data_IF_274794450378
#
_entry.id   IF_274794450378
#
_cell.length_a   1.000
_cell.length_b   1.000
_cell.length_c   1.000
_cell.angle_alpha   90.00
_cell.angle_beta   90.00
_cell.angle_gamma   90.00
#
_symmetry.space_group_name_H-M   'P 1'
#
loop_
_entity.id
_entity.type
_entity.pdbx_description
1 polymer ?
#
# COMPACT_ATOMS: atom_id res chain seq x y z
N UNK A 1 -9.77 2.63 8.72
CA UNK A 1 -9.03 2.80 7.67
C UNK A 1 -10.02 3.81 6.63
N UNK A 2 -9.74 5.17 6.49
CA UNK A 2 -11.28 5.78 5.76
C UNK A 2 -10.15 5.45 4.07
N UNK A 3 -11.45 5.59 3.50
CA UNK A 3 -10.56 5.50 2.14
C UNK A 3 -10.92 6.74 1.47
N UNK A 4 -10.20 7.29 0.19
CA UNK A 4 -10.69 7.96 -0.97
C UNK A 4 -10.69 7.33 -2.73
N UNK A 5 -11.34 6.89 -2.61
CA UNK A 5 -11.52 5.96 -3.99
C UNK A 5 -10.99 4.31 -4.02
N UNK A 6 -9.96 4.24 -3.41
CA UNK A 6 -9.94 2.93 -3.26
C UNK A 6 -11.34 2.21 -2.52
N UNK A 7 -11.28 0.62 -2.95
CA UNK A 7 -12.43 -0.04 -2.89
C UNK A 7 -11.66 -1.35 -2.55
N UNK A 8 -12.79 -2.27 -1.18
CA UNK A 8 -12.62 -3.55 -0.86
C UNK A 8 -13.17 -4.09 -1.90
N UNK A 9 -11.55 -5.01 -2.56
CA UNK A 9 -11.84 -6.00 -3.42
C UNK A 9 -11.21 -7.25 -2.22
N UNK A 10 -12.24 -8.18 -2.83
CA UNK A 10 -12.01 -9.79 -2.59
C UNK A 10 -11.50 -10.67 -3.67
N UNK A 11 -10.08 -11.10 -3.93
CA UNK A 11 -9.67 -11.87 -4.90
C UNK A 11 -9.23 -13.06 -4.43
N UNK A 12 -8.96 -14.71 -5.14
CA UNK A 12 -8.39 -15.42 -4.64
C UNK A 12 -7.83 -15.90 -3.39
N UNK A 13 -8.86 -15.58 -2.32
CA UNK A 13 -8.56 -15.60 -1.25
C UNK A 13 -8.50 -14.44 0.09
N UNK A 14 -7.47 -13.27 -0.96
CA UNK A 14 -7.42 -12.19 0.02
C UNK A 14 -8.98 -11.40 -0.50
N UNK A 15 -8.11 -10.64 0.72
CA UNK A 15 -9.33 -9.50 0.80
C UNK A 15 -8.11 -8.18 1.58
N UNK A 16 -8.55 -7.18 0.27
CA UNK A 16 -7.47 -6.12 -0.38
C UNK A 16 -8.20 -4.55 -0.28
N UNK A 17 -7.03 -3.41 -0.45
CA UNK A 17 -7.95 -2.53 -1.21
C UNK A 17 -7.26 -1.89 -2.60
N UNK A 18 -8.40 -1.72 -3.19
CA UNK A 18 -7.72 -1.75 -5.16
C UNK A 18 -8.46 -0.24 -5.65
N UNK A 19 -7.91 -0.07 -6.68
CA UNK A 19 -7.94 0.62 -7.12
C UNK A 19 -9.11 0.30 -8.53
N UNK A 20 -8.93 -0.70 -8.83
CA UNK A 20 -9.89 -1.64 -9.91
C UNK A 20 -10.99 -1.20 -9.73
N UNK A 21 -11.53 -0.90 -10.99
CA UNK A 21 -13.51 -0.62 -10.60
C UNK A 21 -13.94 1.06 -10.75
N UNK A 22 -12.41 1.63 -10.95
CA UNK A 22 -12.61 2.84 -10.71
C UNK A 22 -12.95 3.57 -12.69
N UNK A 23 -11.91 4.64 -13.00
CA UNK A 23 -11.21 4.94 -14.09
C UNK A 23 -10.17 3.80 -14.61
N UNK A 24 -9.55 4.01 -15.46
CA UNK A 24 -8.26 3.34 -15.55
C UNK A 24 -6.71 4.20 -15.45
N UNK A 25 -7.17 5.10 -14.74
CA UNK A 25 -6.12 6.00 -14.69
C UNK A 25 -6.17 7.12 -13.21
N UNK A 26 -7.22 6.35 -12.03
CA UNK A 26 -7.16 6.70 -10.83
C UNK A 26 -6.41 6.97 -10.25
N UNK A 27 -6.04 8.07 -9.55
CA UNK A 27 -5.68 8.20 -8.16
C UNK A 27 -6.56 8.15 -6.54
N UNK A 28 -5.88 7.40 -5.45
CA UNK A 28 -6.90 6.97 -4.45
C UNK A 28 -5.82 6.80 -3.11
N UNK A 29 -6.40 6.92 -2.25
CA UNK A 29 -5.89 7.22 -0.67
C UNK A 29 -6.51 6.44 0.40
N UNK A 30 -5.66 5.83 1.29
CA UNK A 30 -5.96 4.94 2.16
C UNK A 30 -5.28 5.22 3.38
N UNK A 31 -6.25 6.31 4.17
CA UNK A 31 -6.15 6.93 5.88
C UNK A 31 -5.70 6.56 6.88
N UNK A 32 -5.23 6.19 7.86
CA UNK A 32 -4.98 5.33 8.98
C UNK A 32 -4.02 6.16 10.02
N UNK A 33 -5.29 6.14 11.48
CA UNK A 33 -4.24 6.96 12.44
C UNK A 33 -3.49 5.47 13.07
N UNK A 34 -2.10 5.65 13.69
CA UNK A 34 -1.50 5.27 14.47
C UNK A 34 -2.39 5.22 16.07
N UNK A 35 -2.60 3.87 16.39
CA UNK A 35 -2.92 3.84 17.59
C UNK A 35 -2.38 3.11 18.65
N UNK A 36 -1.05 2.73 18.65
CA UNK A 36 0.19 1.84 19.52
C UNK A 36 0.84 2.94 20.28
N UNK A 37 1.20 2.40 21.44
CA UNK A 37 1.80 3.13 22.44
C UNK A 37 2.93 3.80 21.27
N UNK A 38 3.55 5.25 22.26
CA UNK A 38 4.54 6.15 21.51
C UNK A 38 5.76 5.07 21.64
N UNK A 39 6.56 5.57 20.48
CA UNK A 39 8.01 4.76 20.53
C UNK A 39 8.74 4.66 19.14
N UNK A 40 9.61 3.69 18.69
CA UNK A 40 10.23 3.61 17.62
C UNK A 40 9.67 2.25 16.85
N UNK A 41 9.60 2.44 15.43
CA UNK A 41 8.54 1.75 14.39
C UNK A 41 9.28 1.52 13.50
N UNK A 42 9.41 0.16 12.55
CA UNK A 42 9.97 -0.28 11.37
C UNK A 42 8.22 -0.08 10.81
N UNK A 43 7.97 0.25 9.23
CA UNK A 43 6.83 0.37 8.95
C UNK A 43 7.24 -1.07 7.50
N UNK A 44 5.84 -1.52 7.58
CA UNK A 44 6.14 -2.60 5.92
C UNK A 44 4.85 -2.41 5.64
N UNK A 45 4.64 -2.51 4.01
CA UNK A 45 3.93 -2.26 3.49
C UNK A 45 3.54 -3.72 2.59
N UNK A 46 2.34 -4.68 3.00
CA UNK A 46 1.85 -4.97 1.68
C UNK A 46 1.53 -5.18 0.65
N UNK A 47 1.63 -5.31 -0.34
CA UNK A 47 0.84 -4.90 -1.99
C UNK A 47 1.06 -6.20 -2.86
N UNK A 48 0.95 -6.14 -3.90
CA UNK A 48 0.77 -7.19 -5.24
C UNK A 48 1.28 -5.87 -5.99
N UNK A 49 2.24 -7.15 -6.90
CA UNK A 49 2.95 -6.66 -7.70
C UNK A 49 3.19 -7.06 -8.72
N UNK A 50 2.22 -7.21 -10.03
CA UNK A 50 1.33 -8.19 -11.45
C UNK A 50 2.09 -7.70 -11.88
N UNK A 51 2.68 -8.58 -13.30
CA UNK A 51 3.12 -8.36 -14.61
C UNK A 51 2.10 -8.59 -15.49
N UNK A 52 1.49 -7.59 -15.52
CA UNK A 52 0.47 -7.18 -16.28
C UNK A 52 0.94 -6.15 -17.60
N UNK A 53 2.29 -5.65 -17.84
CA UNK A 53 2.86 -5.02 -18.62
C UNK A 53 2.50 -3.52 -18.46
N UNK A 54 1.76 -3.08 -17.72
CA UNK A 54 1.90 -1.94 -17.73
C UNK A 54 2.35 -1.60 -16.04
N UNK A 55 2.19 -0.22 -15.49
CA UNK A 55 2.54 0.26 -14.25
C UNK A 55 2.10 0.84 -13.13
N UNK A 56 1.84 0.74 -11.76
CA UNK A 56 1.41 1.27 -11.29
C UNK A 56 2.05 1.93 -10.13
N UNK A 57 1.65 2.64 -9.03
CA UNK A 57 2.82 3.34 -8.19
C UNK A 57 1.86 3.53 -6.62
N UNK A 58 2.81 3.48 -5.89
CA UNK A 58 2.50 3.97 -4.60
C UNK A 58 3.24 4.87 -3.85
N UNK A 59 2.83 5.49 -2.72
CA UNK A 59 3.06 6.65 -1.54
C UNK A 59 2.47 6.12 -0.32
N UNK A 60 3.91 6.04 0.62
CA UNK A 60 3.41 6.05 1.76
C UNK A 60 4.25 7.38 2.70
N UNK A 61 2.61 8.13 3.40
CA UNK A 61 3.26 9.49 3.87
C UNK A 61 2.83 9.29 5.40
N UNK A 62 4.09 9.54 6.41
CA UNK A 62 3.80 9.82 7.90
C UNK A 62 3.04 11.74 8.14
N UNK A 63 2.31 11.87 8.20
CA UNK A 63 1.80 12.91 8.89
C UNK A 63 2.00 14.32 8.14
N UNK A 64 1.67 13.79 6.71
CA UNK A 64 1.52 14.48 5.08
C UNK A 64 3.52 14.23 4.79
N UNK A 65 4.30 14.55 5.17
CA UNK A 65 5.83 13.94 4.78
C UNK A 65 5.49 12.61 4.09
N UNK A 66 6.39 12.56 2.96
CA UNK A 66 6.35 11.30 2.18
C UNK A 66 7.80 10.34 2.60
N UNK A 67 7.53 9.43 3.02
CA UNK A 67 8.63 8.40 3.70
C UNK A 67 9.06 7.45 2.52
N UNK A 68 8.36 7.10 1.55
CA UNK A 68 8.49 6.03 0.16
C UNK A 68 7.81 6.39 -0.37
N UNK A 69 8.05 6.60 -2.22
CA UNK A 69 7.46 6.38 -2.78
C UNK A 69 8.46 5.34 -4.01
N UNK A 70 7.56 4.39 -4.67
CA UNK A 70 7.97 3.61 -5.89
C UNK A 70 7.14 2.79 -7.00
N UNK A 71 7.36 2.54 -8.41
CA UNK A 71 6.71 2.04 -9.42
C UNK A 71 6.28 0.42 -9.00
N UNK A 72 5.37 0.34 -9.25
CA UNK A 72 5.64 -1.60 -9.34
C UNK A 72 5.71 -1.94 -10.37
N UNK A 73 7.16 -2.61 -10.40
CA UNK A 73 7.92 -2.99 -11.89
C UNK A 73 8.59 -4.46 -11.96
N UNK A 74 7.83 -5.24 -10.43
CA UNK A 74 8.81 -6.12 -10.41
C UNK A 74 8.14 -7.44 -11.47
N UNK A 75 9.02 -8.43 -12.07
CA UNK A 75 8.52 -9.22 -12.96
C UNK A 75 8.43 -10.52 -12.11
N UNK A 76 7.49 -10.76 -11.35
CA UNK A 76 7.34 -12.00 -10.29
C UNK A 76 6.33 -13.28 -11.22
N UNK A 77 5.98 -12.81 -12.78
CA UNK A 77 5.63 -13.98 -13.79
C UNK A 77 4.42 -14.31 -13.49
N UNK A 78 3.58 -13.90 -13.24
CA UNK A 78 1.80 -14.04 -12.77
C UNK A 78 1.35 -12.23 -13.07
N UNK A 79 -0.18 -12.40 -13.41
CA UNK A 79 -0.77 -11.11 -13.89
C UNK A 79 -2.04 -10.85 -12.95
N UNK A 80 -1.42 -12.02 -11.81
CA UNK A 80 -2.94 -12.00 -10.85
C UNK A 80 -2.49 -12.05 -9.52
N UNK A 81 -4.00 -11.53 -8.62
CA UNK A 81 -3.70 -11.36 -7.24
C UNK A 81 -3.40 -13.23 -6.30
N UNK A 82 -2.11 -13.53 -6.58
CA UNK A 82 -1.67 -14.11 -6.11
C UNK A 82 -0.62 -14.50 -5.07
N UNK A 83 -0.22 -15.36 -4.04
CA UNK A 83 0.89 -15.25 -3.20
C UNK A 83 2.00 -14.88 -3.74
N UNK A 84 2.82 -15.18 -5.03
CA UNK A 84 3.90 -14.75 -5.64
C UNK A 84 4.27 -13.45 -5.73
N UNK A 85 2.51 -13.06 -6.35
CA UNK A 85 2.83 -11.59 -6.35
C UNK A 85 2.88 -10.58 -5.00
N UNK A 86 2.76 -11.24 -3.84
CA UNK A 86 2.76 -10.21 -2.52
C UNK A 86 3.55 -9.77 -2.27
N UNK A 87 3.87 -8.60 -2.58
CA UNK A 87 5.54 -8.57 -1.85
C UNK A 87 5.43 -7.55 -0.67
N UNK A 88 6.43 -7.48 0.25
CA UNK A 88 6.47 -6.77 1.08
C UNK A 88 7.79 -5.75 1.06
N UNK A 89 7.14 -4.67 1.52
CA UNK A 89 8.70 -3.71 1.50
C UNK A 89 8.52 -2.79 2.74
N UNK A 90 9.61 -2.87 3.50
CA UNK A 90 10.17 -1.33 4.38
C UNK A 90 9.89 0.23 3.70
N UNK A 91 8.72 0.73 4.50
CA UNK A 91 8.23 2.02 3.62
C UNK A 91 9.63 3.27 4.63
N UNK A 92 9.86 2.53 5.95
CA UNK A 92 10.23 3.74 7.02
C UNK A 92 10.68 2.85 8.09
N UNK A 93 12.13 3.54 8.36
CA UNK A 93 12.86 2.41 9.66
C UNK A 93 12.64 3.24 10.90
N UNK A 94 12.77 2.77 11.94
CA UNK A 94 12.89 3.48 12.99
C UNK A 94 12.53 4.80 13.53
N UNK A 95 11.02 4.90 12.85
CA UNK A 95 10.50 5.78 12.85
C UNK A 95 9.80 6.01 14.77
N UNK A 96 9.61 7.43 15.02
CA UNK A 96 9.26 8.20 16.03
C UNK A 96 7.49 7.73 15.86
N UNK A 97 6.82 6.95 16.38
CA UNK A 97 5.08 7.26 16.57
C UNK A 97 4.41 7.36 17.43
N UNK A 98 3.31 8.31 17.42
CA UNK A 98 2.82 8.64 18.24
C UNK A 98 1.12 8.01 18.42
N UNK A 99 0.63 7.62 19.48
CA UNK A 99 -0.85 8.17 19.00
C UNK A 99 -1.55 8.82 18.37
N UNK A 100 -2.21 8.85 17.32
CA UNK A 100 -2.70 10.32 16.78
C UNK A 100 -2.13 10.45 15.46
N UNK A 101 -0.91 9.96 15.30
CA UNK A 101 0.02 10.21 14.00
C UNK A 101 -0.31 9.80 12.67
N UNK A 102 -0.74 9.95 11.43
CA UNK A 102 -1.49 10.09 10.67
C UNK A 102 -0.87 9.18 9.40
N UNK A 103 -0.98 7.90 9.41
CA UNK A 103 -0.18 7.15 7.94
C UNK A 103 -1.13 7.05 6.48
N UNK A 104 -0.89 7.92 5.41
CA UNK A 104 -1.75 7.72 4.28
C UNK A 104 -0.88 6.69 3.48
N UNK A 105 -1.83 6.06 2.59
CA UNK A 105 -1.14 5.34 1.56
C UNK A 105 -2.16 5.86 -0.11
N UNK A 106 -1.67 6.20 -0.96
CA UNK A 106 -1.28 6.73 -2.32
C UNK A 106 -1.21 5.72 -2.69
N UNK A 107 -2.54 5.13 -3.62
CA UNK A 107 -1.70 4.39 -5.32
C UNK A 107 -2.85 5.44 -6.29
N UNK A 108 -1.83 5.09 -7.47
CA UNK A 108 -1.97 6.03 -8.76
C UNK A 108 -2.01 4.69 -9.31
N UNK A 109 -3.28 4.03 -10.35
CA UNK A 109 -2.93 2.92 -11.11
C UNK A 109 -2.57 3.89 -12.79
N UNK A 110 -2.20 2.32 -13.16
CA UNK A 110 -2.54 2.89 -14.74
C UNK A 110 -3.23 1.66 -15.38
N UNK A 111 -3.84 1.88 -16.96
CA UNK A 111 -4.50 1.41 -17.67
C UNK A 111 -4.22 -0.30 -17.23
N UNK A 112 -5.06 -0.89 -17.22
CA UNK A 112 -4.50 -2.93 -16.53
C UNK A 112 -3.70 -2.95 -15.87
N UNK A 113 -3.15 -2.23 -14.96
CA UNK A 113 -2.53 -2.29 -13.35
C UNK A 113 -3.10 -1.40 -12.41
N UNK A 114 -4.42 -1.79 -12.01
CA UNK A 114 -4.34 -1.20 -10.22
C UNK A 114 -3.63 -1.52 -9.17
N UNK A 115 -3.59 -0.19 -8.59
CA UNK A 115 -2.84 -0.34 -7.60
C UNK A 115 -3.39 -0.88 -5.73
N UNK A 116 -2.79 -2.11 -5.66
CA UNK A 116 -3.54 -2.70 -4.91
C UNK A 116 -3.04 -3.04 -3.51
N UNK A 117 -3.16 -3.10 -2.31
CA UNK A 117 -2.76 -2.63 -0.76
C UNK A 117 -3.49 -3.89 0.24
N UNK A 118 -2.56 -5.00 0.46
CA UNK A 118 -3.30 -5.58 1.32
C UNK A 118 -3.05 -5.59 2.86
N UNK A 119 -1.90 -5.11 3.10
CA UNK A 119 -1.92 -4.64 4.77
C UNK A 119 -0.57 -3.60 5.01
N UNK A 120 -1.06 -2.81 5.81
CA UNK A 120 0.16 -2.16 6.64
C UNK A 120 0.60 -2.57 8.09
N UNK A 121 1.94 -2.92 8.44
CA UNK A 121 2.48 -3.58 9.46
C UNK A 121 3.25 -1.86 10.26
N UNK A 122 3.03 -2.12 11.53
CA UNK A 122 4.18 -1.36 12.81
C UNK A 122 4.71 -2.62 13.15
N UNK A 123 5.87 -2.59 12.99
CA UNK A 123 6.84 -3.41 13.94
C UNK A 123 7.83 -2.46 15.12
N UNK A 124 7.63 -2.57 15.78
CA UNK A 124 8.25 -2.53 17.22
C UNK A 124 9.69 -2.36 17.10
N UNK A 125 10.53 -1.49 17.26
CA UNK A 125 12.19 -1.56 16.79
C UNK A 125 12.03 -1.73 18.82
N UNK A 126 12.87 -2.60 19.30
CA UNK A 126 13.61 -3.14 20.31
C UNK A 126 14.54 -2.30 20.88
#
# INVERSE_FOLDING_TARGET
MALTNYRVETLNGFNFISLKGGTTTESGSALTTFAGPAGQYDLVLGYFDEDDRTFAQLEVKLNGVSLAQWTLTQKLGLISVVSKNLVRRTVGVNLSLAPGDRIEIIGRESPDEPARVDYLQFIPVL
#
